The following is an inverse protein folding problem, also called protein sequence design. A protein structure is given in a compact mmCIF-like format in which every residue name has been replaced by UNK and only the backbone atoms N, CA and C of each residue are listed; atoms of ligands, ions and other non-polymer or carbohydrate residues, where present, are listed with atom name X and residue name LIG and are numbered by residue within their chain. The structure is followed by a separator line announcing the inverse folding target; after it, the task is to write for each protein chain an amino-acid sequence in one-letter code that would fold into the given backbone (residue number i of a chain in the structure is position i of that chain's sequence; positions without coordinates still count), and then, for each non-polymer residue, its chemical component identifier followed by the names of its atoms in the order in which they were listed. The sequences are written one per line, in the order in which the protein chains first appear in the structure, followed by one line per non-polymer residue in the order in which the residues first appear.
data_IF_914697122724
#
_entry.id   IF_914697122724
#
_cell.length_a   1.000
_cell.length_b   1.000
_cell.length_c   1.000
_cell.angle_alpha   90.00
_cell.angle_beta   90.00
_cell.angle_gamma   90.00
#
_symmetry.space_group_name_H-M   'P 1'
#
loop_
_entity.id
_entity.type
_entity.pdbx_description
1 polymer ?
#
# COMPACT_ATOMS: atom_id res chain seq x y z
N UNK A 1 -4.58 -6.44 2.81
CA UNK A 1 -3.47 -5.81 2.60
C UNK A 1 -3.92 -4.22 2.69
N UNK A 2 -2.75 -3.77 3.73
CA UNK A 2 -2.76 -2.50 3.66
C UNK A 2 -1.88 -1.56 3.18
N UNK A 3 -2.09 -0.32 2.26
CA UNK A 3 -1.68 0.44 1.17
C UNK A 3 -1.03 1.55 1.92
N UNK A 4 0.38 1.71 1.76
CA UNK A 4 0.82 2.81 2.08
C UNK A 4 1.46 3.64 0.55
N UNK A 5 0.63 4.53 0.10
CA UNK A 5 1.13 5.65 -1.11
C UNK A 5 1.86 7.03 -0.35
N UNK A 6 2.24 7.90 -1.38
CA UNK A 6 2.76 8.69 -1.53
C UNK A 6 4.52 8.95 -2.14
N UNK A 7 4.24 10.53 -2.42
CA UNK A 7 5.79 10.42 -3.18
C UNK A 7 6.88 9.68 -2.59
N UNK A 8 7.95 9.97 -3.54
CA UNK A 8 9.27 9.42 -3.03
C UNK A 8 9.92 10.12 -2.52
N UNK A 9 10.59 9.85 -0.50
CA UNK A 9 10.89 10.30 0.36
C UNK A 9 10.23 11.12 0.84
N UNK A 10 8.44 10.87 0.90
CA UNK A 10 7.49 11.02 2.08
C UNK A 10 7.70 10.02 3.38
N UNK A 11 8.29 9.30 3.36
CA UNK A 11 8.34 8.25 4.55
C UNK A 11 7.88 6.91 4.34
N UNK A 12 7.21 6.63 3.65
CA UNK A 12 6.28 5.26 3.34
C UNK A 12 7.24 3.75 3.46
N UNK A 13 8.70 3.91 3.33
CA UNK A 13 9.49 2.61 3.67
C UNK A 13 9.71 2.80 5.25
N UNK A 14 10.09 4.14 5.54
CA UNK A 14 10.21 3.80 7.11
C UNK A 14 9.20 3.52 7.90
N UNK A 15 7.71 3.80 7.44
CA UNK A 15 6.29 3.95 8.27
C UNK A 15 6.36 1.93 8.00
N UNK A 16 6.75 1.50 6.96
CA UNK A 16 6.34 0.36 6.45
C UNK A 16 7.89 -0.73 7.38
N UNK A 17 8.94 -0.44 7.40
CA UNK A 17 10.13 -0.84 8.31
C UNK A 17 9.98 -0.99 9.99
N UNK A 18 8.86 0.10 10.30
CA UNK A 18 8.58 0.49 11.70
C UNK A 18 7.27 -0.46 11.98
N UNK A 19 6.42 -0.63 11.51
CA UNK A 19 5.19 -1.71 11.47
C UNK A 19 5.68 -2.94 11.60
N UNK A 20 6.54 -3.68 10.27
CA UNK A 20 7.30 -4.64 10.72
C UNK A 20 7.81 -5.10 11.34
N UNK A 21 9.19 -4.38 12.34
CA UNK A 21 9.79 -4.55 13.53
C UNK A 21 8.68 -4.41 14.55
N UNK A 22 7.48 -4.06 14.61
CA UNK A 22 6.59 -3.71 15.90
C UNK A 22 5.72 -4.94 15.92
N UNK A 23 5.38 -5.06 14.51
CA UNK A 23 3.87 -6.22 14.26
C UNK A 23 4.30 -7.64 13.25
N UNK A 24 5.47 -7.36 12.66
CA UNK A 24 6.40 -8.92 12.22
C UNK A 24 5.31 -8.92 10.93
N UNK A 25 4.36 -7.64 10.51
CA UNK A 25 4.19 -7.58 9.25
C UNK A 25 4.89 -7.63 8.09
N UNK A 26 4.52 -8.87 7.18
CA UNK A 26 5.23 -8.82 5.97
C UNK A 26 4.92 -7.34 5.15
N UNK A 27 6.19 -6.73 4.38
CA UNK A 27 5.98 -5.65 3.62
C UNK A 27 6.44 -5.97 2.20
N UNK A 28 5.62 -5.70 0.98
CA UNK A 28 6.17 -5.69 -0.17
C UNK A 28 6.03 -4.25 -0.90
N UNK A 29 7.55 -4.37 -1.87
CA UNK A 29 7.82 -3.22 -2.01
C UNK A 29 7.69 -3.27 -3.68
N UNK A 30 6.27 -2.48 -4.23
CA UNK A 30 5.65 -2.50 -5.65
C UNK A 30 6.41 -1.52 -6.28
N UNK A 31 7.73 -1.13 -5.77
CA UNK A 31 8.29 -0.11 -7.12
C UNK A 31 9.37 -1.69 -7.54
N UNK A 32 9.21 -2.56 -6.86
CA UNK A 32 10.22 -3.57 -7.49
C UNK A 32 9.13 -4.07 -8.96
N UNK A 33 8.48 -3.84 -9.84
CA UNK A 33 7.23 -4.06 -10.42
C UNK A 33 7.71 -2.77 -11.47
N UNK A 34 8.56 -2.18 -11.43
CA UNK A 34 9.29 -1.36 -12.91
C UNK A 34 9.18 -2.32 -13.64
N UNK A 35 9.30 -2.34 -14.68
CA UNK A 35 9.20 -2.74 -16.36
C UNK A 35 10.34 -2.67 -16.14
N UNK A 36 11.53 -3.32 -17.39
CA UNK A 36 13.34 -3.43 -17.89
C UNK A 36 13.08 -2.18 -19.03
N UNK A 37 14.48 -1.27 -18.15
CA UNK A 37 14.66 0.03 -19.27
C UNK A 37 14.90 -0.56 -20.76
N UNK A 38 14.80 -1.81 -21.01
CA UNK A 38 14.70 -2.67 -22.61
C UNK A 38 13.76 -2.97 -22.99
N UNK A 39 12.34 -2.27 -22.27
CA UNK A 39 11.12 -3.03 -22.64
C UNK A 39 10.95 -1.79 -23.62
N UNK A 40 10.23 -2.23 -24.68
CA UNK A 40 10.04 -1.03 -25.85
C UNK A 40 8.83 -0.52 -25.69
N UNK A 41 8.07 -1.09 -24.63
CA UNK A 41 6.61 -0.06 -24.38
C UNK A 41 6.77 0.57 -23.27
N UNK A 42 7.69 1.08 -23.09
CA UNK A 42 8.15 1.97 -22.18
C UNK A 42 7.25 3.10 -22.33
N UNK A 43 6.71 4.04 -21.43
CA UNK A 43 6.62 5.43 -21.96
C UNK A 43 7.75 6.38 -21.80
N UNK A 44 8.19 7.26 -22.97
CA UNK A 44 9.36 7.59 -23.27
C UNK A 44 8.87 9.07 -22.79
N UNK A 45 10.15 10.05 -22.49
CA UNK A 45 9.66 11.10 -22.29
C UNK A 45 10.25 12.08 -23.69
N UNK A 46 9.86 13.57 -23.78
CA UNK A 46 10.42 14.10 -24.86
C UNK A 46 11.75 14.53 -25.46
N UNK A 47 12.89 14.15 -24.77
CA UNK A 47 13.91 13.65 -24.49
C UNK A 47 14.65 12.22 -25.19
N UNK A 48 14.04 11.27 -24.83
CA UNK A 48 14.05 10.11 -25.71
C UNK A 48 14.56 9.15 -24.43
N UNK A 49 14.50 9.27 -23.24
CA UNK A 49 14.56 8.90 -21.48
C UNK A 49 13.72 8.34 -21.71
N UNK A 50 13.12 6.74 -20.75
CA UNK A 50 12.07 6.29 -20.28
C UNK A 50 11.47 6.99 -19.24
N UNK A 51 9.84 7.35 -19.54
CA UNK A 51 9.81 8.34 -18.13
C UNK A 51 9.11 7.38 -16.59
N UNK A 52 9.93 7.22 -16.37
CA UNK A 52 9.92 6.25 -14.79
C UNK A 52 9.10 6.93 -14.09
N UNK A 53 8.00 7.91 -13.98
CA UNK A 53 7.34 8.84 -12.80
C UNK A 53 5.80 8.29 -14.44
N UNK A 54 5.50 8.07 -15.35
CA UNK A 54 4.58 7.66 -15.69
C UNK A 54 3.67 6.38 -15.45
N UNK A 55 2.54 5.83 -14.80
CA UNK A 55 2.38 5.08 -14.74
C UNK A 55 2.19 3.56 -15.64
N UNK A 56 2.31 3.71 -16.90
CA UNK A 56 3.00 2.71 -17.72
C UNK A 56 4.62 2.21 -17.36
N UNK A 57 5.32 2.99 -16.80
CA UNK A 57 6.61 2.40 -16.33
C UNK A 57 6.70 1.14 -15.71
N UNK A 58 5.25 0.77 -15.14
CA UNK A 58 5.41 -0.36 -13.92
C UNK A 58 4.53 -1.47 -14.45
N UNK A 59 4.75 -3.03 -14.00
CA UNK A 59 3.65 -3.43 -14.13
C UNK A 59 2.77 -3.72 -12.65
N UNK A 60 1.52 -2.84 -13.20
CA UNK A 60 0.24 -2.98 -12.14
C UNK A 60 0.01 -3.94 -11.93
N UNK A 61 -0.55 -5.05 -13.09
CA UNK A 61 -1.51 -6.00 -13.11
C UNK A 61 -0.76 -7.35 -12.56
N UNK A 62 0.65 -7.64 -13.08
CA UNK A 62 1.61 -8.35 -12.29
C UNK A 62 1.43 -7.84 -10.54
N UNK A 63 1.84 -6.57 -10.48
CA UNK A 63 1.82 -6.32 -8.92
C UNK A 63 0.62 -6.41 -8.45
N UNK A 64 -0.60 -6.67 -8.45
CA UNK A 64 -1.84 -7.39 -8.06
C UNK A 64 -2.29 -8.39 -7.91
N UNK A 65 -1.55 -9.01 -9.49
CA UNK A 65 -1.83 -10.53 -8.96
C UNK A 65 -0.91 -11.16 -7.84
N UNK A 66 0.29 -10.61 -7.82
CA UNK A 66 1.53 -11.38 -6.93
C UNK A 66 0.92 -11.05 -5.32
N UNK A 67 0.23 -9.63 -5.52
CA UNK A 67 -0.49 -9.40 -3.94
C UNK A 67 -1.62 -10.34 -3.66
N UNK A 68 -2.35 -10.50 -4.96
CA UNK A 68 -3.67 -11.83 -4.58
C UNK A 68 -2.95 -13.05 -3.76
N UNK A 69 -2.09 -13.52 -4.47
CA UNK A 69 -1.34 -14.67 -4.30
C UNK A 69 -1.00 -14.63 -2.90
N UNK A 70 -0.52 -13.85 -2.69
CA UNK A 70 0.06 -13.99 -1.40
C UNK A 70 -1.13 -13.48 -0.29
N UNK A 71 -2.31 -12.56 -0.89
CA UNK A 71 -3.20 -13.05 0.46
C UNK A 71 -4.20 -13.90 0.43
N UNK A 72 -4.02 -15.10 -1.06
CA UNK A 72 -4.91 -15.97 -0.77
C UNK A 72 -3.99 -17.51 -0.40
N UNK A 73 -2.98 -17.89 -0.86
CA UNK A 73 -2.39 -18.78 -0.67
C UNK A 73 -1.06 -18.62 0.59
N UNK A 74 -0.97 -17.80 0.60
CA UNK A 74 0.02 -16.89 2.00
C UNK A 74 1.42 -16.97 1.64
N UNK A 75 1.87 -16.93 0.25
CA UNK A 75 2.94 -16.87 0.07
C UNK A 75 2.98 -16.37 -1.77
N UNK A 76 3.83 -15.86 -2.07
CA UNK A 76 4.27 -15.70 -3.54
C UNK A 76 5.90 -14.99 -3.82
N UNK A 77 5.93 -15.09 -5.07
CA UNK A 77 7.68 -14.57 -5.32
C UNK A 77 7.05 -13.16 -5.99
N UNK A 78 8.19 -12.31 -5.59
CA UNK A 78 8.28 -10.94 -5.57
C UNK A 78 9.65 -10.42 -6.22
N UNK A 79 9.81 -9.49 -7.20
CA UNK A 79 10.78 -9.48 -7.93
C UNK A 79 11.57 -8.81 -7.24
N UNK A 80 13.15 -8.40 -7.58
CA UNK A 80 14.02 -7.69 -7.12
C UNK A 80 14.29 -6.77 -8.09
N UNK A 81 14.33 -5.89 -8.24
CA UNK A 81 15.05 -4.81 -8.98
C UNK A 81 15.86 -3.53 -8.87
N UNK A 82 16.86 -3.90 -9.55
CA UNK A 82 18.33 -3.03 -9.71
C UNK A 82 17.76 -2.06 -10.60
N UNK A 83 17.42 -1.05 -9.48
CA UNK A 83 17.44 1.01 -10.46
C UNK A 83 18.67 0.97 -10.90
N UNK A 84 20.13 0.54 -11.03
CA UNK A 84 20.81 0.92 -11.57
C UNK A 84 20.68 0.22 -12.90
N UNK A 85 21.22 -0.63 -12.86
CA UNK A 85 20.50 -1.60 -14.40
C UNK A 85 18.90 -1.64 -14.60
N UNK A 86 18.02 -0.50 -14.48
CA UNK A 86 16.91 -0.84 -14.83
C UNK A 86 16.16 -1.87 -15.28
N UNK A 87 16.62 -3.03 -13.83
CA UNK A 87 16.43 -4.61 -14.68
C UNK A 87 15.99 -5.38 -13.23
N UNK A 88 15.54 -6.51 -13.44
CA UNK A 88 14.94 -7.43 -12.65
C UNK A 88 16.12 -8.55 -12.29
N UNK A 89 16.25 -7.93 -11.46
CA UNK A 89 17.91 -9.22 -10.94
C UNK A 89 17.53 -10.51 -10.55
N UNK A 90 16.15 -10.87 -9.93
CA UNK A 90 16.12 -11.80 -9.29
C UNK A 90 14.33 -12.00 -8.81
N UNK A 91 14.30 -12.91 -7.81
CA UNK A 91 12.79 -12.87 -7.67
C UNK A 91 13.43 -13.18 -5.75
N UNK A 92 12.31 -13.03 -4.95
CA UNK A 92 12.82 -13.27 -3.45
C UNK A 92 11.23 -13.75 -3.21
N UNK A 93 10.89 -14.73 -2.54
CA UNK A 93 9.87 -15.46 -1.49
C UNK A 93 9.02 -14.44 -0.14
N UNK A 94 8.11 -13.83 -0.46
CA UNK A 94 7.42 -13.05 0.63
C UNK A 94 6.52 -13.75 0.99
N UNK A 95 5.95 -14.35 2.58
CA UNK A 95 5.69 -15.08 3.16
C UNK A 95 4.59 -14.34 3.59
N UNK A 96 3.48 -14.62 4.29
CA UNK A 96 2.32 -14.00 5.24
C UNK A 96 2.26 -14.61 6.58
N UNK A 97 3.15 -15.72 6.76
CA UNK A 97 3.26 -16.59 8.00
C UNK A 97 2.28 -16.17 8.92
N UNK A 98 0.82 -15.88 8.45
CA UNK A 98 -0.14 -16.32 9.26
C UNK A 98 -0.92 -14.72 9.32
N UNK A 99 -0.04 -13.73 9.66
CA UNK A 99 -0.15 -12.27 9.66
C UNK A 99 -1.66 -12.09 8.70
N UNK A 100 -2.58 -11.44 9.59
CA UNK A 100 -3.53 -11.18 8.99
C UNK A 100 -3.70 -9.88 7.76
N UNK A 101 -2.54 -8.87 8.04
CA UNK A 101 -1.75 -7.63 7.87
C UNK A 101 -0.86 -7.90 6.70
N UNK A 102 -0.72 -7.39 5.50
CA UNK A 102 0.62 -7.09 5.02
C UNK A 102 0.40 -6.03 4.28
N UNK A 103 1.31 -5.36 4.24
CA UNK A 103 2.21 -4.24 3.76
C UNK A 103 2.56 -3.69 2.40
N UNK A 104 1.71 -3.09 1.46
CA UNK A 104 2.26 -3.15 0.55
C UNK A 104 3.02 -1.43 0.57
N UNK A 105 3.82 -1.41 -0.21
CA UNK A 105 3.98 0.17 -0.31
C UNK A 105 5.17 0.54 -1.55
N UNK A 106 4.81 1.73 -2.43
CA UNK A 106 5.52 2.18 -3.68
C UNK A 106 4.83 3.93 -3.81
N UNK A 107 5.63 3.89 -5.16
CA UNK A 107 5.21 5.62 -5.54
C UNK A 107 3.89 5.43 -6.28
N UNK A 108 3.56 4.14 -6.81
CA UNK A 108 2.26 3.53 -7.58
C UNK A 108 1.72 2.52 -6.86
N UNK A 109 1.86 2.81 -5.39
CA UNK A 109 0.87 1.94 -5.04
C UNK A 109 -0.97 2.47 -4.26
N UNK A 110 -1.40 3.70 -4.95
CA UNK A 110 -2.16 4.37 -5.35
C UNK A 110 -2.87 3.70 -6.03
N UNK A 111 -2.12 3.09 -7.15
CA UNK A 111 -3.48 2.15 -8.26
C UNK A 111 -3.04 0.86 -8.29
N UNK A 112 -3.09 0.02 -7.09
CA UNK A 112 -2.92 -0.94 -6.89
C UNK A 112 -4.65 -1.28 -5.92
N UNK A 113 -5.15 0.02 -5.38
CA UNK A 113 -5.90 0.61 -5.01
C UNK A 113 -7.78 -0.25 -5.03
N UNK A 114 -7.76 0.02 -6.36
CA UNK A 114 -9.36 -0.36 -6.92
C UNK A 114 -8.91 -1.57 -7.09
N UNK A 115 -8.23 -2.52 -7.12
CA UNK A 115 -7.99 -3.78 -7.65
C UNK A 115 -7.94 -4.40 -6.32
N UNK A 116 -7.58 -3.95 -5.52
CA UNK A 116 -7.48 -4.85 -4.28
C UNK A 116 -8.73 -4.44 -3.62
N UNK A 117 -9.43 -3.74 -3.95
CA UNK A 117 -10.88 -3.55 -3.35
C UNK A 117 -12.09 -4.23 -4.15
N UNK A 118 -11.60 -4.42 -5.36
CA UNK A 118 -12.49 -5.13 -6.54
C UNK A 118 -12.49 -7.03 -5.89
N UNK A 119 -11.09 -7.14 -5.94
CA UNK A 119 -11.07 -8.09 -4.82
C UNK A 119 -11.18 -8.47 -3.76
N UNK A 120 -11.41 -7.64 -2.57
CA UNK A 120 -11.97 -7.74 -1.06
C UNK A 120 -10.64 -8.34 -0.52
N UNK A 121 -9.22 -7.52 -1.03
CA UNK A 121 -8.30 -8.04 -0.20
C UNK A 121 -8.10 -6.25 0.39
N UNK A 122 -8.31 -5.52 0.25
CA UNK A 122 -7.91 -4.47 0.87
C UNK A 122 -8.50 -4.03 2.50
N UNK A 123 -7.46 -3.88 3.14
CA UNK A 123 -8.08 -3.34 4.57
C UNK A 123 -8.09 -2.02 5.18
N UNK A 124 -6.80 -1.10 4.58
CA UNK A 124 -7.43 0.04 4.13
C UNK A 124 -6.03 0.83 3.50
N UNK A 125 -5.95 1.89 3.09
CA UNK A 125 -5.04 2.60 1.94
C UNK A 125 -4.67 4.54 3.04
N UNK A 126 -3.22 4.51 3.01
CA UNK A 126 -3.02 5.83 3.71
C UNK A 126 -2.33 6.20 3.02
N UNK A 127 -2.63 7.38 2.07
CA UNK A 127 -1.33 8.76 1.88
C UNK A 127 -0.36 9.22 2.94
N UNK A 128 0.69 9.27 2.75
CA UNK A 128 1.97 9.09 3.48
C UNK A 128 2.06 10.77 2.81
N UNK A 129 2.52 11.59 3.79
CA UNK A 129 2.91 13.39 3.07
C UNK A 129 3.72 13.67 4.40
N UNK A 130 5.35 13.98 3.81
CA UNK A 130 6.07 14.93 4.94
C UNK A 130 5.67 16.35 4.34
N UNK A 131 5.64 16.55 5.48
CA UNK A 131 5.58 18.42 5.82
C UNK A 131 6.68 19.01 5.75
N UNK A 132 7.74 19.93 5.76
CA UNK A 132 9.10 20.03 5.94
C UNK A 132 8.51 21.46 6.59
N UNK A 133 8.48 21.90 7.90
CA UNK A 133 8.44 22.73 8.59
C UNK A 133 7.30 23.07 9.70
N UNK A 134 6.73 22.26 9.77
CA UNK A 134 5.45 22.34 10.71
C UNK A 134 6.08 21.58 12.03
N UNK A 135 6.10 21.71 13.39
CA UNK A 135 6.59 21.19 14.36
C UNK A 135 5.33 20.36 14.66
N UNK A 136 5.47 19.43 14.99
CA UNK A 136 4.18 18.30 15.23
C UNK A 136 4.39 17.99 16.53
N UNK A 137 3.46 18.31 17.35
CA UNK A 137 2.99 17.25 18.39
C UNK A 137 1.59 16.24 17.93
N UNK A 138 2.51 15.34 17.59
CA UNK A 138 1.83 14.27 17.90
C UNK A 138 0.39 13.42 16.55
N UNK A 139 0.40 14.15 16.03
CA UNK A 139 -0.91 14.33 14.82
C UNK A 139 -0.58 13.52 13.58
N UNK A 140 -0.40 11.77 13.05
CA UNK A 140 -0.52 11.17 12.21
C UNK A 140 -1.92 11.17 11.33
N UNK A 141 -2.60 12.14 10.76
CA UNK A 141 -3.59 12.14 10.08
C UNK A 141 -3.64 11.20 8.74
N UNK A 142 -4.48 10.11 8.91
CA UNK A 142 -4.58 8.98 8.18
C UNK A 142 -6.06 9.78 7.20
N UNK A 143 -5.85 9.52 5.98
CA UNK A 143 -7.24 10.33 5.78
C UNK A 143 -7.45 8.76 4.72
N UNK A 144 -8.45 7.81 4.76
CA UNK A 144 -8.99 6.93 4.13
C UNK A 144 -10.10 7.67 3.22
N UNK A 145 -10.03 7.10 1.95
CA UNK A 145 -10.50 7.74 0.74
C UNK A 145 -11.81 6.73 1.25
N UNK A 146 -13.18 7.60 1.51
CA UNK A 146 -14.40 7.36 1.82
C UNK A 146 -14.97 6.92 0.28
N UNK A 147 -15.86 6.09 0.01
CA UNK A 147 -16.60 5.64 -1.11
C UNK A 147 -17.05 6.36 -1.29
N UNK A 148 -17.20 7.01 -2.21
CA UNK A 148 -17.91 7.85 -3.21
C UNK A 148 -18.87 6.49 -3.74
N UNK A 149 -20.18 6.45 -3.32
CA UNK A 149 -21.26 5.62 -4.11
C UNK A 149 -21.46 6.10 -5.14
N UNK A 150 -21.87 5.79 -6.27
CA UNK A 150 -22.26 6.24 -7.28
C UNK A 150 -24.09 6.61 -7.20
N UNK A 151 -24.06 7.85 -7.52
CA UNK A 151 -25.21 8.72 -7.37
C UNK A 151 -26.59 8.13 -8.26
N UNK A 152 -27.57 7.40 -7.85
CA UNK A 152 -28.72 7.39 -8.81
C UNK A 152 -29.48 8.16 -8.47
N UNK A 153 -30.31 8.90 -9.30
CA UNK A 153 -31.30 10.16 -9.10
C UNK A 153 -32.37 9.31 -8.70
N UNK A 154 -32.69 10.08 -7.20
CA UNK A 154 -33.93 10.26 -7.13
C UNK A 154 -35.56 9.65 -6.79
N UNK A 155 -35.34 9.13 -5.66
CA UNK A 155 -37.09 8.20 -5.15
C UNK A 155 -37.15 8.77 -3.66
N UNK A 156 -38.01 8.90 -2.84
CA UNK A 156 -38.07 9.38 -1.44
C UNK A 156 -38.46 8.17 -0.68
N UNK A 157 -38.34 8.46 0.63
CA UNK A 157 -39.16 8.02 1.87
C UNK A 157 -37.81 6.86 2.99
N UNK A 158 -37.62 7.91 3.88
CA UNK A 158 -37.77 7.69 5.36
C UNK A 158 -36.91 6.14 5.54
N UNK A 159 -35.71 6.08 6.18
CA UNK A 159 -35.52 5.44 7.76
C UNK A 159 -33.50 5.64 7.88
N UNK A 160 -33.39 6.31 9.01
CA UNK A 160 -32.09 5.89 9.80
C UNK A 160 -31.03 5.10 9.59
N UNK A 161 -29.90 6.08 9.29
CA UNK A 161 -28.36 5.66 9.09
C UNK A 161 -27.74 5.55 10.71
N UNK A 162 -27.76 4.75 11.39
CA UNK A 162 -27.10 5.38 12.50
C UNK A 162 -25.57 5.26 12.60
N UNK A 163 -24.88 6.21 13.46
CA UNK A 163 -23.81 6.54 13.47
C UNK A 163 -22.77 5.09 13.75
N UNK A 164 -21.39 4.79 13.56
CA UNK A 164 -20.86 3.96 13.23
C UNK A 164 -19.93 4.21 15.00
N UNK A 165 -20.23 3.28 16.05
CA UNK A 165 -19.67 3.19 17.00
C UNK A 165 -18.71 3.51 16.81
N UNK A 166 -17.88 4.37 17.92
CA UNK A 166 -16.40 4.30 18.36
C UNK A 166 -15.96 2.83 18.79
N UNK A 167 -15.39 2.11 18.19
CA UNK A 167 -14.72 0.86 18.70
C UNK A 167 -13.59 1.14 19.65
N UNK A 168 -13.66 1.07 20.86
CA UNK A 168 -12.63 0.85 22.33
C UNK A 168 -12.14 -0.46 21.90
N UNK A 169 -10.75 -0.52 21.76
CA UNK A 169 -9.88 -1.44 21.84
C UNK A 169 -9.72 -1.59 24.02
N UNK A 170 -10.01 -2.42 24.11
CA UNK A 170 -9.67 -3.26 25.38
C UNK A 170 -7.82 -2.82 25.82
N UNK A 171 -7.87 -1.81 27.04
CA UNK A 171 -6.20 -2.19 26.92
C UNK A 171 -6.08 -3.11 28.55
N UNK A 172 -5.27 -4.12 28.21
CA UNK A 172 -4.96 -5.17 29.23
C UNK A 172 -3.45 -4.20 29.75
N UNK A 173 -4.12 -3.75 30.68
CA UNK A 173 -3.24 -3.59 32.13
C UNK A 173 -2.00 -4.59 32.93
N UNK A 174 -1.23 -4.94 32.48
CA UNK A 174 -0.14 -5.82 32.94
C UNK A 174 0.59 -5.22 34.30
N UNK A 175 -0.25 -5.82 35.24
CA UNK A 175 0.31 -5.19 36.98
C UNK A 175 1.47 -5.86 36.86
N UNK A 176 2.61 -5.35 36.99
CA UNK A 176 3.57 -5.71 37.29
C UNK A 176 4.24 -6.23 39.31
N UNK A 177 3.82 -7.22 39.64
CA UNK A 177 4.71 -7.82 40.83
C UNK A 177 6.01 -7.06 41.34
N UNK A 178 5.81 -6.33 42.01
CA UNK A 178 7.63 -6.26 42.87
C UNK A 178 8.06 -7.46 43.74
N UNK A 179 8.71 -8.12 43.60
CA UNK A 179 10.02 -8.71 44.77
C UNK A 179 10.89 -8.38 43.98
#
# INVERSE_FOLDING_TARGET
MLVLAGPSGAGKSRLASRLHARHGWPVVQLDDFYREGTDTGLPMSPLGLPDWDHVDSWDGEAALDALEQLCREGTAHMPVYDIGRSAVSGTHEVRRDGHTVVVAEGIFAAHVVAGLRERGLLAGAWCIRNQPGRPSPGAWRATSPSAASPRSPCGGGVTSCAAPSRVSWPHSRRSVPHR
#
